data_IF_185291987228
#
_entry.id   IF_185291987228
#
_cell.length_a   1.000
_cell.length_b   1.000
_cell.length_c   1.000
_cell.angle_alpha   90.00
_cell.angle_beta   90.00
_cell.angle_gamma   90.00
#
_symmetry.space_group_name_H-M   'P 1'
#
loop_
_entity.id
_entity.type
_entity.pdbx_description
1 polymer ?
#
# COMPACT_ATOMS: atom_id res chain seq x y z
N UNK A 1 -39.76 68.20 -14.36
CA UNK A 1 -38.61 69.35 -13.90
C UNK A 1 -38.42 69.59 -12.60
N UNK A 2 -37.08 69.77 -12.39
CA UNK A 2 -36.28 69.65 -10.84
C UNK A 2 -36.72 68.42 -9.70
N UNK A 3 -36.40 68.11 -8.44
CA UNK A 3 -35.24 67.62 -8.23
C UNK A 3 -35.26 67.15 -6.86
N UNK A 4 -33.81 66.27 -7.24
CA UNK A 4 -33.41 65.77 -5.63
C UNK A 4 -33.82 65.19 -5.09
N UNK A 5 -33.33 63.24 -4.04
CA UNK A 5 -32.26 63.17 -3.54
C UNK A 5 -32.16 61.98 -3.55
N UNK A 6 -31.06 61.45 -3.91
CA UNK A 6 -30.44 59.89 -2.98
C UNK A 6 -29.28 59.83 -4.32
N UNK A 7 -28.23 60.88 -3.92
CA UNK A 7 -27.15 60.22 -4.34
C UNK A 7 -26.22 60.22 -2.31
N UNK A 8 -25.58 59.16 -2.57
CA UNK A 8 -24.53 58.63 -1.84
C UNK A 8 -24.72 57.72 -1.12
N UNK A 9 -23.37 56.81 -1.32
CA UNK A 9 -22.50 55.70 -0.49
C UNK A 9 -22.49 54.61 -1.31
N UNK A 10 -21.93 54.23 -1.89
CA UNK A 10 -20.56 54.07 -1.53
C UNK A 10 -19.76 53.37 -3.10
N UNK A 11 -18.98 54.51 -3.57
CA UNK A 11 -17.80 54.11 -4.32
C UNK A 11 -16.56 53.09 -3.65
N UNK A 12 -16.10 52.11 -3.85
CA UNK A 12 -14.18 52.24 -3.81
C UNK A 12 -13.65 51.86 -2.64
N UNK A 13 -13.07 50.76 -2.55
CA UNK A 13 -11.54 50.95 -2.37
C UNK A 13 -10.92 49.13 -2.40
N UNK A 14 -10.36 48.62 -3.43
CA UNK A 14 -10.07 47.83 -4.02
C UNK A 14 -8.94 47.66 -2.78
N UNK A 15 -8.26 46.64 -2.29
CA UNK A 15 -7.23 46.40 -2.13
C UNK A 15 -6.35 44.63 -2.31
N UNK A 16 -5.32 44.04 -3.38
CA UNK A 16 -5.17 42.94 -3.36
C UNK A 16 -4.85 42.16 -1.78
N UNK A 17 -5.46 40.99 -2.37
CA UNK A 17 -4.67 39.71 -1.62
C UNK A 17 -4.23 38.38 -2.53
N UNK A 18 -3.67 39.23 -3.37
CA UNK A 18 -3.00 37.85 -4.09
C UNK A 18 -1.71 37.11 -1.99
N UNK A 19 -2.07 36.48 -2.34
CA UNK A 19 -1.61 35.34 -1.11
C UNK A 19 -1.31 33.75 -2.07
N UNK A 20 -0.60 33.60 -2.81
CA UNK A 20 0.19 32.67 -3.00
C UNK A 20 -0.43 31.25 -2.20
N UNK A 21 -1.79 30.59 -3.50
CA UNK A 21 -1.94 29.38 -3.04
C UNK A 21 -0.70 28.57 -3.71
N UNK A 22 0.63 28.84 -2.95
CA UNK A 22 1.31 27.64 -3.02
C UNK A 22 1.38 27.01 -1.73
N UNK A 23 -0.12 26.35 -2.09
CA UNK A 23 -0.28 24.95 -1.58
C UNK A 23 1.46 24.21 -1.31
N UNK A 24 2.15 24.33 -0.47
CA UNK A 24 3.16 23.56 -0.67
C UNK A 24 2.74 21.99 -0.90
N UNK A 25 3.21 21.11 -1.91
CA UNK A 25 3.02 19.65 -2.34
C UNK A 25 2.40 19.40 -1.26
N UNK A 26 1.23 18.18 -1.45
CA UNK A 26 0.75 17.26 -0.64
C UNK A 26 2.08 16.64 0.15
N UNK A 27 2.86 17.09 1.54
CA UNK A 27 3.22 16.03 1.94
C UNK A 27 2.80 14.64 1.97
N UNK A 28 3.55 13.91 0.81
CA UNK A 28 3.31 12.56 0.68
C UNK A 28 3.62 12.09 1.92
N UNK A 29 2.13 11.62 2.72
CA UNK A 29 2.13 11.04 3.69
C UNK A 29 3.37 9.98 3.99
N UNK A 30 4.58 10.28 4.62
CA UNK A 30 5.64 9.91 4.87
C UNK A 30 4.93 8.53 5.29
N UNK A 31 4.82 7.07 4.63
CA UNK A 31 4.92 5.69 5.31
C UNK A 31 5.63 5.75 6.87
N UNK A 32 5.03 5.44 7.74
CA UNK A 32 5.55 5.11 9.55
C UNK A 32 6.68 4.24 9.50
N UNK A 33 6.65 2.95 8.52
CA UNK A 33 7.98 1.87 8.45
C UNK A 33 8.91 3.10 7.43
N UNK A 34 8.54 3.69 6.32
CA UNK A 34 9.74 4.38 5.97
C UNK A 34 10.43 5.73 6.92
N UNK A 35 9.77 6.05 7.57
CA UNK A 35 10.17 6.62 8.61
C UNK A 35 10.84 6.76 9.78
N UNK A 36 10.74 5.40 9.82
CA UNK A 36 11.74 4.30 10.87
C UNK A 36 12.89 4.11 10.28
N UNK A 37 12.62 3.68 8.97
CA UNK A 37 14.02 2.68 8.39
C UNK A 37 14.41 3.98 8.00
N UNK A 38 14.13 5.19 7.17
CA UNK A 38 15.48 6.51 7.17
C UNK A 38 15.78 6.85 8.29
N UNK A 39 15.52 6.69 9.38
CA UNK A 39 16.45 6.87 10.90
C UNK A 39 17.86 6.17 10.66
N UNK A 40 17.79 4.87 10.20
CA UNK A 40 18.65 3.80 9.86
C UNK A 40 19.58 3.56 8.77
N UNK A 41 18.90 4.14 7.66
CA UNK A 41 19.44 3.95 6.43
C UNK A 41 19.59 5.47 5.54
N UNK A 42 20.22 5.95 5.09
CA UNK A 42 20.83 6.68 3.49
C UNK A 42 19.48 6.95 3.20
N UNK A 43 18.80 6.01 2.42
CA UNK A 43 17.64 5.81 1.42
C UNK A 43 16.70 4.98 1.89
N UNK A 44 15.05 5.31 1.95
CA UNK A 44 14.45 4.31 1.81
C UNK A 44 13.87 4.20 0.85
N UNK A 45 13.22 3.73 0.04
CA UNK A 45 13.00 3.33 -1.26
C UNK A 45 11.45 2.34 -1.42
N UNK A 46 10.16 2.87 -1.80
CA UNK A 46 9.16 2.08 -1.36
C UNK A 46 8.15 2.02 -2.52
N UNK A 47 7.61 0.58 -2.70
CA UNK A 47 6.77 0.51 -4.00
C UNK A 47 5.82 -0.74 -3.30
N UNK A 48 4.68 -0.51 -3.99
CA UNK A 48 3.32 -1.14 -3.47
C UNK A 48 3.43 -1.80 -5.09
N UNK A 49 2.07 -3.22 -4.56
CA UNK A 49 1.59 -4.03 -5.64
C UNK A 49 -0.32 -4.20 -5.24
N UNK A 50 -1.10 -3.61 -5.60
CA UNK A 50 -2.72 -3.74 -5.24
C UNK A 50 -3.15 -4.99 -5.00
N UNK A 51 -4.06 -5.85 -4.53
CA UNK A 51 -4.47 -6.81 -4.78
C UNK A 51 -6.41 -6.78 -4.49
N UNK A 52 -6.94 -7.13 -5.30
CA UNK A 52 -8.01 -6.37 -5.03
C UNK A 52 -9.24 -7.87 -6.02
N UNK A 53 -9.40 -9.06 -5.24
CA UNK A 53 -10.16 -10.23 -5.82
C UNK A 53 -11.83 -10.21 -4.75
N UNK A 54 -12.46 -10.99 -5.74
CA UNK A 54 -13.69 -11.15 -5.09
C UNK A 54 -14.30 -12.66 -6.00
N UNK A 55 -14.79 -13.31 -5.45
CA UNK A 55 -15.26 -14.87 -5.66
C UNK A 55 -16.53 -14.59 -5.21
N UNK A 56 -17.75 -14.95 -5.95
CA UNK A 56 -19.36 -14.73 -5.93
C UNK A 56 -19.84 -16.22 -5.86
N UNK A 57 -19.40 -16.82 -6.99
CA UNK A 57 -19.78 -18.14 -6.93
C UNK A 57 -19.22 -19.51 -6.34
N UNK A 58 -20.37 -20.28 -5.78
CA UNK A 58 -19.83 -21.23 -4.63
C UNK A 58 -19.11 -22.33 -5.26
N UNK A 59 -17.86 -22.74 -4.87
CA UNK A 59 -16.79 -23.91 -5.14
C UNK A 59 -15.82 -23.08 -6.07
N UNK A 60 -15.18 -21.43 -6.23
CA UNK A 60 -14.65 -21.07 -6.93
C UNK A 60 -13.74 -20.48 -5.53
N UNK A 61 -12.39 -20.90 -6.53
CA UNK A 61 -11.12 -20.66 -5.49
C UNK A 61 -10.08 -19.74 -6.32
N UNK A 62 -10.08 -18.83 -5.81
CA UNK A 62 -8.32 -17.57 -6.06
C UNK A 62 -7.24 -18.06 -5.71
N UNK A 63 -6.14 -18.78 -5.60
CA UNK A 63 -5.20 -18.93 -5.04
C UNK A 63 -4.26 -18.66 -5.77
N UNK A 64 -3.21 -17.47 -5.59
CA UNK A 64 -2.41 -17.35 -6.11
C UNK A 64 -0.99 -16.92 -5.17
N UNK A 65 0.33 -17.31 -5.76
CA UNK A 65 1.38 -17.41 -5.28
C UNK A 65 2.54 -16.10 -5.83
N UNK A 66 3.10 -14.94 -5.56
CA UNK A 66 3.32 -13.96 -6.70
C UNK A 66 4.87 -14.12 -5.78
N UNK A 67 5.56 -13.80 -7.48
CA UNK A 67 7.12 -13.18 -7.39
C UNK A 67 6.88 -11.44 -8.26
N UNK A 68 7.70 -10.90 -7.22
CA UNK A 68 7.62 -9.63 -7.69
C UNK A 68 8.55 -9.01 -8.12
N UNK A 69 8.17 -7.92 -9.33
CA UNK A 69 9.43 -7.89 -10.04
C UNK A 69 9.10 -6.06 -10.68
N UNK A 70 10.10 -5.64 -9.74
CA UNK A 70 9.79 -4.12 -9.80
C UNK A 70 10.81 -3.80 -11.31
N UNK A 71 10.31 -2.74 -11.99
CA UNK A 71 10.54 -1.95 -12.80
C UNK A 71 10.51 -0.89 -12.92
N UNK A 72 11.34 0.46 -13.50
CA UNK A 72 12.49 -0.42 -12.96
C UNK A 72 13.09 -1.02 -11.73
N UNK A 73 14.44 -1.28 -12.01
CA UNK A 73 14.72 -1.99 -10.94
C UNK A 73 14.89 -1.06 -9.19
N UNK A 74 14.57 -1.40 -8.31
CA UNK A 74 14.61 -0.28 -6.98
C UNK A 74 16.10 -0.48 -7.15
N UNK A 75 16.34 0.64 -6.53
CA UNK A 75 18.05 0.82 -5.58
C UNK A 75 17.81 0.13 -4.05
N UNK A 76 19.24 -0.42 -4.04
CA UNK A 76 18.91 -0.86 -2.39
C UNK A 76 18.77 -2.50 -2.59
N UNK A 77 18.49 -2.84 -1.32
CA UNK A 77 18.44 -3.82 -0.62
C UNK A 77 17.11 -4.26 -0.09
N UNK A 78 16.08 -5.47 -0.41
CA UNK A 78 14.61 -5.23 -0.19
C UNK A 78 14.74 -5.63 1.76
N UNK A 79 13.96 -4.58 2.37
CA UNK A 79 14.51 -4.76 3.58
C UNK A 79 13.54 -5.38 4.62
N UNK A 80 12.43 -5.05 3.89
CA UNK A 80 10.81 -5.28 4.39
C UNK A 80 9.49 -5.75 3.75
N UNK A 81 8.83 -6.32 3.69
CA UNK A 81 7.49 -6.52 3.14
C UNK A 81 6.55 -6.41 4.61
N UNK A 82 5.23 -5.43 3.91
CA UNK A 82 4.00 -4.97 4.35
C UNK A 82 2.92 -5.55 4.01
N UNK A 83 1.88 -5.81 4.38
CA UNK A 83 0.57 -6.64 4.14
C UNK A 83 -0.85 -5.44 4.28
N UNK A 84 -1.26 -4.42 3.56
CA UNK A 84 -1.89 -3.91 4.40
C UNK A 84 -3.29 -3.65 4.21
N UNK A 85 -4.02 -4.61 4.86
CA UNK A 85 -5.62 -5.06 4.68
C UNK A 85 -6.34 -3.99 4.39
N UNK A 86 -7.18 -3.49 3.45
CA UNK A 86 -8.11 -2.57 2.99
C UNK A 86 -9.39 -3.29 3.15
N UNK A 87 -9.88 -4.61 2.74
CA UNK A 87 -11.33 -5.62 2.91
C UNK A 87 -10.72 -6.78 2.77
N UNK A 88 -11.46 -7.31 3.86
CA UNK A 88 -11.38 -8.76 3.68
C UNK A 88 -12.80 -9.33 4.44
N UNK A 89 -13.86 -10.01 3.53
CA UNK A 89 -14.75 -10.55 3.98
C UNK A 89 -15.21 -11.86 3.21
N UNK A 90 -15.62 -13.00 3.96
CA UNK A 90 -15.53 -14.53 3.90
C UNK A 90 -14.65 -15.20 4.00
N UNK A 91 -14.17 -15.91 3.68
CA UNK A 91 -13.21 -17.22 3.67
C UNK A 91 -11.59 -16.68 2.51
N UNK A 92 -10.70 -15.52 3.25
CA UNK A 92 -9.61 -15.64 2.86
C UNK A 92 -8.44 -16.17 3.38
N UNK A 93 -6.89 -15.86 2.87
CA UNK A 93 -6.08 -15.34 3.70
C UNK A 93 -5.11 -14.98 2.82
N UNK A 94 -3.73 -14.53 3.45
CA UNK A 94 -2.66 -13.73 2.70
C UNK A 94 -1.55 -13.63 3.91
N UNK A 95 0.00 -13.71 3.12
CA UNK A 95 0.93 -14.02 4.11
C UNK A 95 2.06 -14.77 3.24
N UNK A 96 3.48 -15.35 3.98
CA UNK A 96 4.53 -15.81 3.41
C UNK A 96 4.09 -17.21 2.97
N UNK A 97 4.55 -18.04 1.84
CA UNK A 97 4.78 -19.16 1.63
C UNK A 97 5.63 -19.77 2.99
N UNK A 98 5.34 -20.88 3.38
CA UNK A 98 6.09 -21.43 4.34
C UNK A 98 7.53 -22.04 4.13
N UNK A 99 9.00 -21.73 4.73
CA UNK A 99 10.12 -22.78 4.27
C UNK A 99 10.81 -20.93 3.39
N UNK A 100 10.01 -20.14 3.63
CA UNK A 100 11.13 -19.09 3.44
C UNK A 100 11.34 -17.66 4.18
N UNK A 101 11.96 -16.67 4.49
CA UNK A 101 11.97 -15.27 4.17
C UNK A 101 13.42 -15.31 3.77
N UNK A 102 13.75 -15.99 2.70
CA UNK A 102 14.99 -14.93 1.38
C UNK A 102 14.88 -14.75 0.48
N UNK A 103 13.48 -15.43 -0.64
CA UNK A 103 13.27 -14.44 -1.80
C UNK A 103 11.52 -14.56 -2.01
N UNK A 104 11.70 -13.69 -1.51
CA UNK A 104 10.01 -12.65 -2.08
C UNK A 104 9.05 -13.33 -2.35
N UNK A 105 8.81 -14.64 -1.90
CA UNK A 105 6.95 -15.45 -2.42
C UNK A 105 6.25 -14.92 -1.24
N UNK A 106 5.25 -14.26 -2.05
CA UNK A 106 4.22 -14.21 -1.06
C UNK A 106 3.03 -14.75 -1.68
N UNK A 107 1.93 -14.87 -0.95
CA UNK A 107 0.95 -15.16 -1.84
C UNK A 107 -0.60 -15.03 -0.99
N UNK A 108 -1.35 -14.82 -2.02
CA UNK A 108 -3.50 -15.09 -0.87
C UNK A 108 -4.27 -16.13 -1.97
N UNK A 109 -5.20 -16.54 -1.01
CA UNK A 109 -6.19 -16.56 -1.34
C UNK A 109 -7.54 -16.12 -0.82
N UNK A 110 -8.62 -16.31 -1.91
CA UNK A 110 -10.33 -15.94 -1.81
C UNK A 110 -11.00 -17.38 -1.97
N UNK A 111 -11.51 -18.18 -1.19
CA UNK A 111 -12.12 -19.04 -1.49
C UNK A 111 -13.63 -19.10 -0.96
N UNK A 112 -14.56 -19.43 -2.15
CA UNK A 112 -16.05 -19.53 -1.47
C UNK A 112 -16.15 -21.16 -1.37
N UNK A 113 -16.59 -21.38 -0.18
CA UNK A 113 -16.96 -22.63 0.24
C UNK A 113 -18.68 -22.60 1.24
N UNK A 114 -19.14 -23.06 0.12
CA UNK A 114 -20.81 -22.88 0.69
C UNK A 114 -21.51 -23.57 -0.18
N UNK A 115 -23.34 -23.68 0.10
CA UNK A 115 -24.23 -24.27 -1.01
C UNK A 115 -24.90 -22.73 -1.41
N UNK A 116 -25.95 -23.68 -2.38
CA UNK A 116 -26.71 -22.21 -3.45
C UNK A 116 -27.19 -21.08 -2.62
N UNK A 117 -27.74 -21.51 -0.95
CA UNK A 117 -28.32 -20.72 -0.47
C UNK A 117 -27.43 -19.71 0.61
N UNK A 118 -26.28 -19.59 0.78
CA UNK A 118 -24.85 -19.05 1.12
C UNK A 118 -24.24 -17.90 -0.16
N UNK A 119 -24.94 -17.10 -0.57
CA UNK A 119 -24.95 -15.89 -1.45
C UNK A 119 -23.74 -15.02 -1.49
N UNK A 120 -23.66 -14.92 0.28
CA UNK A 120 -22.11 -13.53 0.16
C UNK A 120 -20.93 -14.42 -0.42
N UNK A 121 -20.37 -12.78 -0.88
CA UNK A 121 -19.37 -13.03 -2.18
C UNK A 121 -17.67 -13.21 -0.72
N UNK A 122 -16.92 -13.70 -1.10
CA UNK A 122 -15.54 -13.90 -0.51
C UNK A 122 -14.77 -13.04 -0.89
N UNK A 123 -14.08 -11.84 -0.37
CA UNK A 123 -13.18 -10.26 -1.31
C UNK A 123 -11.86 -10.69 -0.40
N UNK A 124 -10.95 -10.00 -1.08
CA UNK A 124 -10.00 -9.53 -0.42
C UNK A 124 -9.12 -8.49 -1.38
N UNK A 125 -9.19 -7.15 -0.68
CA UNK A 125 -8.65 -5.91 -0.58
C UNK A 125 -7.23 -5.62 -0.40
N UNK A 126 -6.38 -5.14 -0.21
CA UNK A 126 -4.50 -5.21 0.38
C UNK A 126 -4.12 -4.28 -0.79
N UNK A 127 -3.23 -3.77 -0.08
CA UNK A 127 -1.52 -3.39 -0.59
C UNK A 127 -0.79 -3.98 -0.08
N UNK A 128 0.26 -4.57 -1.25
CA UNK A 128 1.45 -4.95 -0.26
C UNK A 128 2.92 -4.29 -0.47
N UNK A 129 3.35 -3.88 0.53
CA UNK A 129 4.39 -2.72 0.39
C UNK A 129 5.76 -3.39 0.67
N UNK A 130 6.90 -2.77 -0.14
CA UNK A 130 8.41 -3.06 -0.45
C UNK A 130 9.05 -1.76 0.23
N UNK A 131 9.73 -2.05 1.21
CA UNK A 131 10.92 -1.31 1.22
C UNK A 131 12.33 -2.05 0.90
N UNK A 132 12.76 -0.77 0.57
CA UNK A 132 14.27 -1.22 -0.03
C UNK A 132 14.88 -0.48 0.37
N UNK A 133 16.01 -0.60 1.00
CA UNK A 133 17.09 0.31 1.66
C UNK A 133 18.41 0.32 1.24
N UNK A 134 18.87 1.77 1.28
CA UNK A 134 20.34 1.77 0.74
C UNK A 134 21.24 2.63 1.77
N UNK A 135 22.32 2.26 1.75
CA UNK A 135 23.33 2.80 2.90
C UNK A 135 22.72 2.72 4.43
N UNK A 136 23.48 1.64 4.84
CA UNK A 136 23.34 1.76 6.13
C UNK A 136 24.20 3.00 6.90
N UNK A 137 23.28 3.34 7.85
CA UNK A 137 24.54 4.41 8.80
C UNK A 137 25.02 3.84 9.82
N UNK A 138 24.86 2.37 10.09
CA UNK A 138 25.22 1.97 11.02
C UNK A 138 25.15 0.19 10.55
N UNK A 139 26.71 -0.56 11.04
CA UNK A 139 26.37 -2.16 10.55
C UNK A 139 24.85 -2.82 11.20
N UNK A 140 24.67 -2.02 12.56
CA UNK A 140 23.49 -2.34 13.12
C UNK A 140 22.45 -2.42 12.41
N UNK A 141 21.89 -1.45 11.64
CA UNK A 141 21.24 -0.98 11.00
C UNK A 141 20.60 -1.89 10.38
N UNK A 142 21.30 -3.03 9.94
CA UNK A 142 20.96 -3.88 8.96
C UNK A 142 19.83 -4.99 9.81
N UNK A 143 20.08 -4.71 10.96
CA UNK A 143 19.36 -6.06 11.65
C UNK A 143 18.01 -5.32 11.99
N UNK A 144 17.92 -3.76 11.62
CA UNK A 144 16.32 -3.63 11.69
C UNK A 144 15.23 -4.28 10.65
N UNK A 145 15.96 -4.48 9.34
CA UNK A 145 14.73 -5.22 8.31
C UNK A 145 14.87 -6.69 8.94
N UNK A 146 15.28 -7.47 9.29
CA UNK A 146 15.03 -8.88 10.00
C UNK A 146 14.18 -8.79 11.30
N UNK A 147 14.42 -7.75 12.03
CA UNK A 147 13.43 -7.50 13.08
C UNK A 147 11.81 -7.10 12.81
N UNK A 148 12.30 -6.20 11.67
CA UNK A 148 10.87 -5.39 11.11
C UNK A 148 9.88 -6.59 10.43
N UNK A 149 10.52 -7.93 10.16
CA UNK A 149 10.11 -8.84 9.10
C UNK A 149 9.66 -10.19 10.19
N UNK A 150 10.52 -10.28 11.04
CA UNK A 150 9.84 -11.19 11.86
C UNK A 150 9.31 -10.66 12.94
N UNK A 151 8.28 -9.66 13.36
CA UNK A 151 6.91 -8.89 13.73
C UNK A 151 5.85 -9.93 13.98
N UNK A 152 5.61 -10.34 14.99
CA UNK A 152 4.39 -10.71 14.91
C UNK A 152 3.02 -10.10 14.68
N UNK A 153 3.32 -9.59 13.56
CA UNK A 153 2.18 -8.91 13.13
C UNK A 153 1.60 -9.12 11.88
N UNK A 154 0.19 -9.20 11.91
CA UNK A 154 -0.78 -9.21 10.34
C UNK A 154 0.07 -8.86 9.59
N UNK A 155 0.48 -7.45 9.56
CA UNK A 155 1.16 -6.91 8.82
C UNK A 155 2.53 -6.95 8.11
N UNK A 156 3.39 -7.94 8.99
CA UNK A 156 4.49 -8.71 8.45
C UNK A 156 4.24 -9.75 8.21
N UNK A 157 3.12 -10.49 7.67
CA UNK A 157 2.93 -11.35 6.90
C UNK A 157 2.93 -12.66 7.89
N UNK A 158 1.40 -13.07 7.99
CA UNK A 158 1.21 -14.16 8.57
C UNK A 158 1.36 -15.32 8.07
N UNK A 159 1.81 -16.56 8.67
CA UNK A 159 2.14 -17.96 8.13
C UNK A 159 1.00 -18.49 7.39
N UNK A 160 0.03 -18.06 6.21
CA UNK A 160 -1.11 -18.33 6.08
C UNK A 160 -0.90 -19.67 6.05
N UNK A 161 -2.46 -20.47 6.24
CA UNK A 161 -2.58 -21.45 6.68
C UNK A 161 -3.39 -22.59 5.86
N UNK A 162 -3.90 -21.47 4.56
CA UNK A 162 -4.61 -22.50 3.82
C UNK A 162 -3.85 -22.65 2.79
N UNK A 163 -4.21 -23.08 1.24
CA UNK A 163 -4.13 -23.76 0.04
C UNK A 163 -2.83 -22.39 -0.49
N UNK A 164 -1.75 -22.87 -0.86
CA UNK A 164 -1.14 -22.29 -1.32
C UNK A 164 -1.14 -23.03 -2.63
N UNK A 165 -0.20 -22.03 -3.69
CA UNK A 165 -0.41 -22.18 -5.62
C UNK A 165 0.72 -22.52 -5.81
N UNK A 166 1.35 -23.64 -6.50
CA UNK A 166 2.54 -24.11 -6.77
C UNK A 166 3.01 -23.27 -8.04
N UNK A 167 2.32 -22.93 -8.77
CA UNK A 167 2.42 -21.69 -9.65
C UNK A 167 2.63 -20.72 -9.47
N UNK A 168 4.14 -20.06 -9.50
CA UNK A 168 4.52 -18.71 -8.74
C UNK A 168 4.28 -17.97 -10.59
N UNK A 169 3.37 -16.89 -10.08
CA UNK A 169 3.24 -15.60 -11.08
C UNK A 169 4.03 -13.98 -10.88
N UNK A 170 4.45 -13.79 -11.83
CA UNK A 170 5.18 -12.50 -11.55
C UNK A 170 4.11 -11.39 -11.71
N UNK A 171 4.52 -10.32 -10.79
CA UNK A 171 3.28 -8.99 -10.90
C UNK A 171 4.07 -7.78 -10.71
N UNK A 172 4.05 -6.60 -11.34
CA UNK A 172 4.61 -5.67 -11.35
C UNK A 172 4.66 -4.22 -10.18
N UNK A 173 5.35 -4.25 -9.71
CA UNK A 173 5.39 -3.41 -9.00
C UNK A 173 5.22 -1.83 -9.21
N UNK A 174 4.60 -0.86 -8.32
CA UNK A 174 4.17 0.60 -8.68
C UNK A 174 5.08 0.65 -7.79
N UNK A 175 5.71 1.95 -8.29
CA UNK A 175 6.94 3.31 -7.08
C UNK A 175 5.74 3.86 -6.33
N UNK A 176 6.43 4.09 -5.26
CA UNK A 176 5.88 5.25 -4.58
C UNK A 176 4.44 5.29 -3.37
N UNK A 177 4.49 6.00 -2.42
CA UNK A 177 3.29 6.14 -1.73
C UNK A 177 2.96 7.16 -1.10
N UNK A 178 1.38 7.36 -1.04
CA UNK A 178 0.47 6.70 -0.82
C UNK A 178 0.28 5.86 -2.29
N UNK A 179 -0.45 4.87 -2.48
CA UNK A 179 -0.55 4.15 -3.95
C UNK A 179 -1.58 5.15 -4.39
N UNK A 180 -1.17 5.96 -6.05
CA UNK A 180 -2.08 6.95 -6.50
C UNK A 180 -2.90 5.91 -7.11
N UNK A 181 -3.94 7.10 -6.51
CA UNK A 181 -5.40 6.17 -6.90
C UNK A 181 -4.93 5.67 -8.44
N UNK A 182 -5.73 4.61 -9.14
CA UNK A 182 -5.44 4.34 -9.95
C UNK A 182 -6.22 5.01 -11.32
N UNK A 183 -6.20 5.40 -12.18
CA UNK A 183 -7.43 6.18 -12.90
C UNK A 183 -8.19 5.32 -13.32
#
# INVERSE_FOLDING_TARGET
>A
MKNQFLLKRLCAATLAASAFCFAPAAAQAADPDESELLEHFEKVDVWHAPVDYSVRYNNQDVIVTREMVAQPAPQGELCYIRFDLIKGEGDYGYGFKPGAPRDAHWGFNVLKRGTVVDQLASQLKMHVIYFYTQGPKTEAAKAVCARKQAAPTPAAGNAHKGPWADLVTKARLIHGWPAAHAP
#
